data_IF_843123694615
#
_entry.id   IF_843123694615
#
_cell.length_a   1.000
_cell.length_b   1.000
_cell.length_c   1.000
_cell.angle_alpha   90.00
_cell.angle_beta   90.00
_cell.angle_gamma   90.00
#
_symmetry.space_group_name_H-M   'P 1'
#
loop_
_entity.id
_entity.type
_entity.pdbx_description
1 polymer ?
#
# COMPACT_ATOMS: atom_id res chain seq x y z
N UNK A 1 -1.83 -48.59 54.53
CA UNK A 1 -2.41 -48.22 53.34
C UNK A 1 -3.53 -48.54 52.34
N UNK A 2 -4.75 -48.35 52.35
CA UNK A 2 -5.50 -48.75 51.24
C UNK A 2 -5.57 -48.07 50.21
N UNK A 3 -5.23 -48.98 48.98
CA UNK A 3 -6.04 -49.37 48.58
C UNK A 3 -7.24 -48.64 46.86
N UNK A 4 -6.47 -49.54 45.41
CA UNK A 4 -7.60 -48.71 44.61
C UNK A 4 -8.19 -48.99 44.44
N UNK A 5 -9.78 -48.84 44.29
CA UNK A 5 -10.78 -49.39 43.39
C UNK A 5 -11.69 -48.19 44.00
N UNK A 6 -12.43 -48.02 42.37
CA UNK A 6 -14.11 -47.80 42.28
C UNK A 6 -14.70 -46.18 42.30
N UNK A 7 -15.26 -46.10 40.67
CA UNK A 7 -15.71 -45.05 40.34
C UNK A 7 -16.84 -45.01 40.69
N UNK A 8 -17.95 -43.87 41.32
CA UNK A 8 -18.90 -43.61 41.43
C UNK A 8 -19.73 -43.13 39.68
N UNK A 9 -21.42 -43.73 39.53
CA UNK A 9 -21.56 -42.83 38.44
C UNK A 9 -22.52 -42.37 38.70
N UNK A 10 -22.49 -41.04 37.59
CA UNK A 10 -24.00 -40.11 37.88
C UNK A 10 -24.15 -40.19 35.90
N UNK A 11 -24.80 -41.04 35.33
CA UNK A 11 -26.64 -40.97 35.11
C UNK A 11 -26.89 -39.61 34.57
N UNK A 12 -27.48 -40.19 33.25
CA UNK A 12 -28.01 -39.57 32.36
C UNK A 12 -29.46 -39.08 32.41
N UNK A 13 -29.22 -37.92 32.44
CA UNK A 13 -30.84 -37.04 31.67
C UNK A 13 -30.97 -36.45 30.71
N UNK A 14 -32.16 -37.12 29.91
CA UNK A 14 -32.77 -36.27 28.82
C UNK A 14 -33.18 -35.55 28.93
N UNK A 15 -33.04 -33.62 28.43
CA UNK A 15 -33.88 -32.64 28.84
C UNK A 15 -34.37 -32.70 26.98
N UNK A 16 -35.41 -32.37 26.82
CA UNK A 16 -36.44 -32.26 25.82
C UNK A 16 -36.37 -31.11 25.99
N UNK A 17 -36.46 -30.35 24.49
CA UNK A 17 -37.46 -29.65 23.55
C UNK A 17 -37.10 -28.43 24.29
N UNK A 18 -36.79 -27.25 23.04
CA UNK A 18 -37.74 -26.13 22.35
C UNK A 18 -37.38 -26.07 21.13
N UNK A 19 -37.51 -26.50 19.46
CA UNK A 19 -38.02 -25.77 18.85
C UNK A 19 -38.42 -24.54 18.37
N UNK A 20 -37.37 -23.30 18.74
CA UNK A 20 -37.77 -21.82 18.10
C UNK A 20 -38.23 -21.88 16.79
N UNK A 21 -39.25 -22.10 15.93
CA UNK A 21 -40.00 -21.45 15.15
C UNK A 21 -39.52 -20.03 15.18
N UNK A 22 -38.31 -19.59 14.27
CA UNK A 22 -37.89 -17.77 14.39
C UNK A 22 -39.00 -17.62 13.03
N UNK A 23 -40.11 -16.44 13.42
CA UNK A 23 -40.92 -16.47 12.45
C UNK A 23 -39.99 -15.14 11.69
N UNK A 24 -40.57 -15.38 10.33
CA UNK A 24 -40.14 -14.80 9.34
C UNK A 24 -39.48 -12.85 9.47
N UNK A 25 -38.45 -12.61 8.79
CA UNK A 25 -38.59 -10.93 8.44
C UNK A 25 -39.96 -10.59 7.44
N UNK A 26 -40.96 -10.17 7.40
CA UNK A 26 -41.78 -10.34 6.74
C UNK A 26 -41.17 -8.72 5.75
N UNK A 27 -41.35 -8.82 4.34
CA UNK A 27 -40.54 -7.71 3.46
C UNK A 27 -41.96 -6.62 3.76
N UNK A 28 -41.74 -5.60 4.31
CA UNK A 28 -42.13 -4.67 4.05
C UNK A 28 -42.30 -3.47 2.86
N UNK A 29 -42.83 -3.88 1.84
CA UNK A 29 -42.63 -3.27 0.67
C UNK A 29 -43.22 -2.08 0.78
N UNK A 30 -42.25 -1.15 0.90
CA UNK A 30 -42.41 0.42 0.90
C UNK A 30 -42.27 1.64 -0.77
N UNK A 31 -43.02 1.07 -1.15
CA UNK A 31 -43.39 1.40 -2.81
C UNK A 31 -42.72 3.16 -2.79
N UNK A 32 -42.15 3.60 -3.47
CA UNK A 32 -41.69 5.05 -3.26
C UNK A 32 -41.54 5.23 -5.42
N UNK A 33 -42.38 6.04 -5.50
CA UNK A 33 -42.10 6.06 -7.46
C UNK A 33 -41.28 7.40 -8.26
N UNK A 34 -40.50 6.24 -8.75
CA UNK A 34 -39.87 7.96 -9.92
C UNK A 34 -39.45 8.77 -9.37
N UNK A 35 -38.48 9.20 -9.58
CA UNK A 35 -37.55 10.62 -10.28
C UNK A 35 -36.17 10.00 -11.13
N UNK A 36 -36.74 9.71 -12.51
CA UNK A 36 -35.51 10.11 -13.36
C UNK A 36 -34.78 11.27 -13.64
N UNK A 37 -34.40 11.18 -12.60
CA UNK A 37 -32.81 13.05 -12.95
C UNK A 37 -31.86 11.64 -13.34
N UNK A 38 -31.06 12.07 -14.71
CA UNK A 38 -30.00 11.74 -15.27
C UNK A 38 -29.13 12.38 -14.46
N UNK A 39 -28.52 11.08 -13.57
CA UNK A 39 -27.51 11.57 -13.02
C UNK A 39 -26.39 12.27 -13.96
N UNK A 40 -25.57 13.09 -13.88
CA UNK A 40 -24.77 13.47 -14.44
C UNK A 40 -23.63 12.14 -14.31
N UNK A 41 -23.25 11.25 -15.65
CA UNK A 41 -22.62 10.19 -15.81
C UNK A 41 -21.22 11.08 -16.06
N UNK A 42 -20.81 12.06 -14.95
CA UNK A 42 -19.81 12.50 -14.85
C UNK A 42 -18.64 11.38 -14.43
N UNK A 43 -18.79 10.00 -14.91
CA UNK A 43 -17.11 9.39 -15.61
C UNK A 43 -16.24 10.68 -16.11
N UNK A 44 -16.21 11.63 -15.71
CA UNK A 44 -14.80 12.00 -15.71
C UNK A 44 -13.36 11.52 -15.81
N UNK A 45 -13.68 10.65 -16.70
CA UNK A 45 -11.99 9.79 -16.69
C UNK A 45 -11.29 10.93 -17.26
N UNK A 46 -10.64 12.01 -16.43
CA UNK A 46 -9.30 12.29 -16.53
C UNK A 46 -9.28 10.99 -15.54
N UNK A 47 -8.38 10.24 -16.79
CA UNK A 47 -7.42 9.51 -16.61
C UNK A 47 -6.30 10.15 -15.32
N UNK A 48 -6.13 9.90 -14.75
CA UNK A 48 -5.71 10.64 -13.70
C UNK A 48 -4.54 10.87 -14.33
N UNK A 49 -3.28 12.12 -14.54
CA UNK A 49 -2.56 12.19 -15.14
C UNK A 49 -0.96 12.03 -13.98
N UNK A 50 -0.31 10.62 -14.56
CA UNK A 50 0.61 10.07 -13.69
C UNK A 50 1.35 11.21 -13.37
N UNK A 51 1.52 11.04 -11.81
CA UNK A 51 2.55 12.23 -11.16
C UNK A 51 3.01 11.67 -9.68
N UNK A 52 4.27 11.84 -9.83
CA UNK A 52 4.73 11.75 -8.00
C UNK A 52 3.97 12.48 -7.34
N UNK A 53 3.42 11.63 -6.18
CA UNK A 53 2.76 12.51 -5.00
C UNK A 53 3.03 12.93 -4.11
N UNK A 54 4.10 12.36 -3.50
CA UNK A 54 4.86 12.63 -2.57
C UNK A 54 6.74 11.79 -2.48
N UNK A 55 7.58 12.69 -2.57
CA UNK A 55 8.60 11.88 -2.11
C UNK A 55 9.25 12.31 -0.33
N UNK A 56 9.54 11.27 0.65
CA UNK A 56 9.89 11.83 1.84
C UNK A 56 11.24 11.06 2.21
N UNK A 57 12.26 11.79 2.86
CA UNK A 57 14.00 11.37 3.55
C UNK A 57 13.36 10.50 4.78
N UNK A 58 13.15 9.22 4.91
CA UNK A 58 12.18 8.65 5.43
C UNK A 58 12.93 7.65 6.72
N UNK A 59 14.55 7.60 6.16
CA UNK A 59 15.40 6.79 7.08
C UNK A 59 16.64 7.45 6.58
N UNK A 60 17.49 8.03 7.93
CA UNK A 60 18.96 8.59 7.52
C UNK A 60 19.63 7.45 7.40
N UNK A 61 19.31 5.96 8.02
CA UNK A 61 20.27 4.97 8.04
C UNK A 61 19.37 3.98 8.24
N UNK A 62 19.57 2.98 7.19
CA UNK A 62 18.86 1.81 7.00
C UNK A 62 19.62 0.50 7.58
N UNK A 63 18.25 -0.20 8.33
CA UNK A 63 19.11 -1.49 9.40
C UNK A 63 19.39 -2.20 7.66
N UNK A 64 20.67 -2.78 8.03
CA UNK A 64 21.56 -3.89 6.99
C UNK A 64 20.90 -4.65 6.66
N UNK A 65 20.42 -5.69 7.51
CA UNK A 65 20.14 -6.78 6.81
C UNK A 65 18.67 -7.47 6.03
N UNK A 66 18.22 -7.18 6.21
CA UNK A 66 16.89 -7.43 5.29
C UNK A 66 16.91 -6.42 4.33
N UNK A 67 17.18 -5.22 4.41
CA UNK A 67 17.18 -4.77 2.54
C UNK A 67 18.67 -5.34 1.88
N UNK A 68 19.75 -5.50 2.42
CA UNK A 68 20.80 -5.76 1.89
C UNK A 68 20.53 -7.45 0.67
N UNK A 69 19.30 -8.23 1.43
CA UNK A 69 19.25 -9.27 0.74
C UNK A 69 18.27 -9.01 -0.82
N UNK A 70 17.24 -8.33 -0.18
CA UNK A 70 16.40 -7.32 -1.57
C UNK A 70 17.25 -6.41 -2.26
N UNK A 71 18.42 -5.75 -2.08
CA UNK A 71 19.33 -5.01 -3.17
C UNK A 71 20.31 -6.29 -3.43
N UNK A 72 20.45 -7.73 -3.32
CA UNK A 72 21.74 -8.18 -3.62
C UNK A 72 22.94 -7.55 -2.96
N UNK A 73 23.37 -6.63 -2.36
CA UNK A 73 24.18 -6.24 -1.91
C UNK A 73 24.18 -5.26 -0.42
N UNK A 74 25.57 -5.17 0.40
CA UNK A 74 25.27 -4.22 1.37
C UNK A 74 24.43 -2.78 1.63
N UNK A 75 23.57 -2.67 2.00
CA UNK A 75 23.11 -1.25 1.77
C UNK A 75 22.80 -0.55 3.52
N UNK A 76 23.35 -1.26 4.49
CA UNK A 76 23.04 -0.69 5.83
C UNK A 76 23.75 0.75 5.74
N UNK A 77 23.30 1.66 6.73
CA UNK A 77 23.38 2.81 7.22
C UNK A 77 23.67 3.86 5.84
N UNK A 78 22.70 3.44 4.17
CA UNK A 78 22.06 4.21 3.64
C UNK A 78 21.04 4.97 3.90
N UNK A 79 20.37 6.04 3.08
CA UNK A 79 19.39 6.38 3.33
C UNK A 79 18.08 5.88 2.40
N UNK A 80 16.60 5.72 3.37
CA UNK A 80 15.75 5.12 2.62
C UNK A 80 14.79 6.34 2.42
N UNK A 81 14.19 6.16 0.96
CA UNK A 81 13.03 7.77 0.82
C UNK A 81 12.21 6.84 -0.51
N UNK A 82 10.98 6.73 0.70
CA UNK A 82 9.77 6.26 -0.31
C UNK A 82 9.19 7.76 -0.84
N UNK A 83 8.93 6.68 -2.60
CA UNK A 83 8.32 7.89 -3.43
C UNK A 83 7.40 7.37 -4.20
N UNK A 84 5.70 8.18 -3.68
CA UNK A 84 4.48 7.39 -3.82
C UNK A 84 4.07 8.08 -5.34
N UNK A 85 3.31 7.48 -6.07
CA UNK A 85 2.73 8.04 -7.43
C UNK A 85 1.29 7.82 -7.26
N UNK A 86 0.89 8.29 -8.16
CA UNK A 86 -0.81 8.61 -8.86
C UNK A 86 -0.71 7.49 -9.76
N UNK A 87 -0.37 6.60 -9.74
CA UNK A 87 -0.51 5.50 -10.86
C UNK A 87 0.12 4.18 -10.22
N UNK A 88 -0.20 3.10 -10.59
CA UNK A 88 0.47 1.71 -9.90
C UNK A 88 1.67 1.53 -11.27
N UNK A 89 2.58 1.13 -10.81
CA UNK A 89 3.97 1.30 -11.44
C UNK A 89 3.98 -0.59 -12.48
N UNK A 90 4.36 -0.47 -13.26
CA UNK A 90 5.51 -2.01 -13.83
C UNK A 90 6.44 -2.05 -12.78
N UNK A 91 6.31 -3.52 -12.32
CA UNK A 91 7.33 -4.02 -11.69
C UNK A 91 8.83 -4.25 -12.23
N UNK A 92 8.55 -4.69 -13.23
CA UNK A 92 9.69 -4.88 -14.47
C UNK A 92 10.36 -3.72 -14.80
N UNK A 93 9.64 -2.38 -15.08
CA UNK A 93 10.84 -1.34 -15.12
C UNK A 93 11.19 -0.66 -14.08
N UNK A 94 10.68 -0.99 -12.97
CA UNK A 94 11.72 -0.48 -11.77
C UNK A 94 12.97 -0.91 -11.67
N UNK A 95 13.75 0.27 -12.08
CA UNK A 95 15.17 0.44 -12.01
C UNK A 95 16.04 1.33 -11.26
N UNK A 96 16.78 1.44 -10.75
CA UNK A 96 17.57 2.52 -10.13
C UNK A 96 18.30 3.59 -11.22
N UNK A 97 18.38 3.37 -12.01
CA UNK A 97 18.43 4.33 -13.78
C UNK A 97 17.58 5.21 -14.05
N UNK A 98 16.83 4.73 -13.56
CA UNK A 98 15.28 5.02 -13.76
C UNK A 98 14.85 7.00 -13.08
N UNK A 99 16.20 6.95 -11.92
CA UNK A 99 15.92 7.34 -10.34
C UNK A 99 16.81 8.82 -10.63
N UNK A 100 17.00 10.07 -10.22
CA UNK A 100 17.36 10.73 -10.20
C UNK A 100 17.21 11.83 -8.55
N UNK A 101 18.26 11.99 -7.57
CA UNK A 101 17.96 13.01 -6.55
C UNK A 101 18.51 13.85 -6.90
N UNK A 102 18.17 14.98 -6.73
CA UNK A 102 18.77 16.15 -6.22
C UNK A 102 18.92 16.34 -5.16
N UNK A 103 20.30 16.80 -4.39
CA UNK A 103 20.24 16.98 -3.29
C UNK A 103 20.49 18.54 -2.91
N UNK A 104 20.29 18.96 -1.71
CA UNK A 104 20.77 20.86 -1.29
C UNK A 104 21.73 21.49 -1.68
N UNK A 105 22.53 20.79 -1.74
CA UNK A 105 24.38 20.76 -2.29
C UNK A 105 24.75 21.23 -3.70
N UNK A 106 23.34 20.85 -4.62
CA UNK A 106 23.12 20.78 -5.99
C UNK A 106 23.89 19.11 -6.67
N UNK A 107 24.20 18.19 -5.90
CA UNK A 107 24.29 17.27 -6.49
C UNK A 107 23.23 16.33 -7.06
N UNK A 108 23.69 15.75 -8.07
CA UNK A 108 22.92 14.68 -8.77
C UNK A 108 23.14 13.01 -8.34
N UNK A 109 21.98 12.44 -7.68
CA UNK A 109 22.70 11.22 -7.34
C UNK A 109 21.43 10.01 -7.66
N UNK A 110 22.21 9.21 -8.08
CA UNK A 110 22.09 8.03 -8.52
C UNK A 110 21.33 6.92 -7.51
N UNK A 111 20.29 6.24 -7.33
CA UNK A 111 19.78 5.67 -6.56
C UNK A 111 20.62 4.39 -6.33
N UNK A 112 21.38 3.52 -5.30
CA UNK A 112 22.02 1.97 -5.53
C UNK A 112 21.13 1.01 -5.34
N UNK A 113 20.04 1.30 -5.41
CA UNK A 113 18.68 0.23 -5.05
C UNK A 113 17.34 0.69 -5.39
N UNK A 114 16.41 0.36 -6.08
CA UNK A 114 14.86 0.32 -5.54
C UNK A 114 14.50 -0.49 -5.52
N UNK A 115 13.33 -0.64 -4.61
CA UNK A 115 12.05 -1.71 -4.58
C UNK A 115 11.01 -1.19 -4.64
N UNK A 116 9.94 -1.90 -5.01
CA UNK A 116 8.50 -1.85 -4.55
C UNK A 116 8.05 -2.51 -3.24
N UNK A 117 8.90 -3.02 -2.56
CA UNK A 117 8.96 -3.82 -1.19
C UNK A 117 8.63 -2.57 -0.76
N UNK A 118 7.37 -3.06 0.62
CA UNK A 118 6.77 -4.00 0.82
C UNK A 118 5.35 -4.16 -0.65
N UNK A 119 5.09 -3.15 -1.01
CA UNK A 119 3.76 -2.71 -1.63
C UNK A 119 4.32 -3.50 -3.33
N UNK A 120 4.03 -4.60 -2.92
CA UNK A 120 4.17 -5.37 -4.42
C UNK A 120 3.05 -6.17 -4.34
N UNK A 121 1.53 -6.52 -3.83
CA UNK A 121 0.63 -6.75 -3.87
C UNK A 121 -0.18 -6.17 -5.31
N UNK A 122 -1.10 -6.52 -5.66
CA UNK A 122 -2.28 -6.44 -6.89
C UNK A 122 -3.05 -4.83 -6.04
N UNK A 123 -3.21 -3.48 -6.86
CA UNK A 123 -3.40 -2.30 -6.15
C UNK A 123 -2.16 -1.51 -5.50
N UNK A 124 -1.92 -2.21 -4.44
CA UNK A 124 0.04 -1.52 -3.87
C UNK A 124 0.76 -1.05 -4.59
N UNK A 125 0.93 -1.36 -5.45
CA UNK A 125 2.62 -0.67 -6.42
C UNK A 125 2.61 0.71 -6.82
N UNK A 126 2.06 1.54 -6.07
CA UNK A 126 2.72 3.08 -6.33
C UNK A 126 3.61 3.61 -5.53
N UNK A 127 4.43 2.44 -4.39
CA UNK A 127 5.37 3.21 -3.52
C UNK A 127 6.83 2.91 -3.94
N UNK A 128 7.41 3.21 -4.52
CA UNK A 128 8.95 2.84 -4.80
C UNK A 128 9.82 3.50 -3.35
N UNK A 129 10.32 2.18 -2.62
CA UNK A 129 11.76 2.60 -1.82
C UNK A 129 12.91 2.93 -2.28
N UNK A 130 13.26 4.23 -2.61
CA UNK A 130 14.66 4.42 -3.09
C UNK A 130 16.12 4.67 -2.26
N UNK A 131 17.23 4.26 -2.31
CA UNK A 131 17.86 3.56 -1.71
C UNK A 131 19.42 3.95 -1.73
N UNK A 132 19.47 5.09 -0.79
CA UNK A 132 21.45 5.50 -1.72
C UNK A 132 21.74 6.60 -0.42
N UNK A 133 22.97 7.31 -0.85
CA UNK A 133 23.49 8.27 -0.04
C UNK A 133 23.20 9.57 -0.39
N UNK A 134 21.82 9.40 -0.04
CA UNK A 134 21.05 11.13 -0.85
C UNK A 134 21.35 11.93 0.42
N UNK A 135 21.40 12.41 1.89
CA UNK A 135 22.07 13.25 2.86
C UNK A 135 23.07 12.64 3.59
N UNK A 136 23.91 13.87 3.93
CA UNK A 136 25.15 14.11 4.65
C UNK A 136 24.81 15.16 5.46
N UNK A 137 25.76 15.55 6.24
CA UNK A 137 26.04 16.60 7.69
C UNK A 137 25.23 17.65 6.88
N UNK A 138 25.56 18.28 6.06
CA UNK A 138 25.18 19.72 5.67
C UNK A 138 24.47 19.71 3.87
N UNK A 139 24.18 18.59 3.61
CA UNK A 139 23.33 18.12 2.71
C UNK A 139 21.88 16.77 2.58
N UNK A 140 20.82 17.71 2.47
CA UNK A 140 19.97 16.48 2.26
C UNK A 140 18.68 16.67 0.35
N UNK A 141 18.55 15.56 0.43
CA UNK A 141 17.24 15.43 -0.86
C UNK A 141 16.44 16.37 -0.82
N UNK A 142 16.46 16.92 -2.16
CA UNK A 142 15.87 18.26 -2.52
C UNK A 142 14.36 17.78 -2.91
N UNK A 143 14.89 17.35 -4.43
CA UNK A 143 14.13 16.52 -5.60
C UNK A 143 14.45 15.24 -5.49
N UNK A 144 13.40 15.07 -6.84
CA UNK A 144 13.55 13.69 -7.38
C UNK A 144 12.68 13.86 -8.75
N UNK A 145 13.47 12.95 -10.03
CA UNK A 145 13.05 13.46 -11.42
C UNK A 145 13.05 11.75 -11.71
N UNK A 146 12.43 11.63 -12.57
CA UNK A 146 12.85 10.30 -13.55
C UNK A 146 13.33 10.80 -14.56
N UNK A 147 14.57 10.05 -14.59
CA UNK A 147 15.78 10.28 -15.63
C UNK A 147 15.38 9.33 -17.32
N UNK A 148 15.26 8.01 -16.85
CA UNK A 148 15.16 6.66 -17.26
C UNK A 148 13.72 5.94 -17.42
N UNK A 149 13.51 4.97 -18.15
CA UNK A 149 12.86 3.90 -18.10
C UNK A 149 11.82 3.19 -17.20
N UNK A 150 10.61 3.94 -16.85
CA UNK A 150 9.80 3.64 -15.73
C UNK A 150 8.11 3.95 -16.71
N UNK A 151 7.60 2.81 -16.56
CA UNK A 151 6.24 2.88 -16.79
C UNK A 151 5.40 2.55 -15.91
N UNK A 152 3.71 3.16 -15.87
CA UNK A 152 2.54 2.23 -15.17
C UNK A 152 2.05 1.00 -15.91
N UNK A 153 1.47 0.29 -14.85
CA UNK A 153 0.66 -1.04 -15.58
C UNK A 153 -0.09 -0.94 -16.62
N UNK A 154 -0.19 0.13 -17.42
CA UNK A 154 -0.93 0.72 -18.78
C UNK A 154 0.33 0.59 -19.64
N UNK A 155 1.42 1.07 -19.10
CA UNK A 155 2.19 1.04 -20.50
C UNK A 155 2.92 2.23 -20.29
N UNK A 156 2.32 3.30 -20.24
CA UNK A 156 2.55 4.86 -20.07
C UNK A 156 3.58 5.16 -19.67
N UNK A 157 4.76 5.64 -20.18
CA UNK A 157 5.78 6.39 -20.29
C UNK A 157 5.86 7.34 -18.88
N UNK A 158 6.61 6.80 -17.40
CA UNK A 158 6.62 8.03 -16.26
C UNK A 158 8.24 9.08 -16.68
N UNK A 159 8.56 9.45 -17.54
CA UNK A 159 9.94 10.23 -17.94
C UNK A 159 9.66 11.48 -17.89
N UNK A 160 10.29 11.85 -17.46
CA UNK A 160 10.35 13.50 -16.84
C UNK A 160 9.36 14.57 -15.69
N UNK A 161 8.46 13.20 -15.11
CA UNK A 161 8.29 13.63 -13.93
C UNK A 161 9.17 13.92 -12.63
N UNK A 162 8.81 14.79 -12.07
CA UNK A 162 9.57 15.76 -10.90
C UNK A 162 9.02 16.14 -10.03
N UNK A 163 9.50 15.94 -8.60
CA UNK A 163 8.62 16.67 -7.45
C UNK A 163 10.16 17.46 -6.91
N UNK A 164 9.51 18.50 -6.62
CA UNK A 164 10.74 19.53 -6.40
C UNK A 164 11.20 19.36 -4.54
N UNK A 165 9.67 19.27 -3.37
CA UNK A 165 9.74 19.40 -2.32
C UNK A 165 9.67 17.94 -1.68
N UNK A 166 11.25 17.42 -1.70
CA UNK A 166 10.94 16.14 -0.63
C UNK A 166 10.76 16.66 0.86
N UNK A 167 10.10 15.97 1.54
CA UNK A 167 9.68 16.33 2.99
C UNK A 167 10.91 15.56 3.51
N UNK A 168 11.26 16.53 4.41
CA UNK A 168 12.55 16.20 5.50
C UNK A 168 11.75 15.27 6.37
N UNK A 169 12.98 14.40 6.79
CA UNK A 169 12.89 13.26 7.95
C UNK A 169 12.49 13.58 9.41
N UNK A 170 12.55 15.12 9.22
CA UNK A 170 11.78 15.57 10.79
C UNK A 170 10.73 16.16 10.83
N UNK A 171 10.12 16.11 9.49
CA UNK A 171 8.77 16.38 9.57
C UNK A 171 7.47 14.94 9.71
N UNK A 172 8.13 13.90 9.31
CA UNK A 172 7.25 12.84 9.12
C UNK A 172 6.81 12.64 7.33
N UNK A 173 6.23 11.65 7.43
CA UNK A 173 5.05 11.23 6.34
C UNK A 173 3.24 11.63 6.56
N UNK A 174 2.80 12.01 5.22
CA UNK A 174 2.00 12.97 5.40
C UNK A 174 0.58 11.37 4.86
N UNK A 175 -0.84 11.72 4.44
CA UNK A 175 -1.60 11.26 3.77
C UNK A 175 -1.57 11.80 2.37
N UNK A 176 -1.18 11.28 1.43
CA UNK A 176 -1.22 11.94 0.13
C UNK A 176 -1.85 11.32 -0.97
N UNK A 177 -2.75 10.48 -0.41
CA UNK A 177 -3.33 9.46 -1.53
C UNK A 177 -4.13 8.62 -0.58
N UNK A 178 -5.54 8.46 -1.49
CA UNK A 178 -7.06 7.19 -0.76
C UNK A 178 -7.40 7.33 -1.46
N UNK A 179 -8.08 6.02 -2.25
CA UNK A 179 -8.21 5.02 -3.28
C UNK A 179 -9.73 4.64 -2.82
N UNK A 180 -11.07 4.32 -3.44
CA UNK A 180 -11.96 3.71 -3.19
C UNK A 180 -12.11 2.39 -3.78
N UNK A 181 -12.46 1.70 -3.54
CA UNK A 181 -12.52 0.16 -4.53
C UNK A 181 -13.61 -0.64 -4.33
N UNK A 182 -14.45 -1.09 -5.05
CA UNK A 182 -15.87 -1.94 -4.84
C UNK A 182 -15.29 -3.21 -4.55
N UNK A 183 -16.05 -4.14 -3.07
CA UNK A 183 -15.31 -5.28 -2.51
C UNK A 183 -14.93 -6.06 -3.46
N UNK A 184 -15.45 -5.92 -4.75
CA UNK A 184 -15.16 -7.33 -5.57
C UNK A 184 -14.01 -6.79 -6.52
N UNK A 185 -13.85 -5.83 -6.93
CA UNK A 185 -12.23 -5.79 -7.56
C UNK A 185 -11.28 -6.76 -7.62
N UNK A 186 -10.68 -7.87 -8.56
CA UNK A 186 -9.62 -8.00 -8.50
C UNK A 186 -8.24 -7.21 -7.60
N UNK A 187 -7.79 -8.35 -6.74
CA UNK A 187 -6.50 -7.78 -5.89
C UNK A 187 -7.39 -7.62 -4.28
N UNK A 188 -8.34 -7.71 -4.14
CA UNK A 188 -9.08 -7.57 -3.14
C UNK A 188 -10.15 -9.03 -2.59
N UNK A 189 -10.27 -9.85 -3.38
CA UNK A 189 -11.00 -10.54 -3.28
C UNK A 189 -10.61 -12.06 -1.95
N UNK A 190 -11.40 -11.75 -0.91
CA UNK A 190 -11.23 -13.01 -0.19
C UNK A 190 -10.53 -12.13 1.12
N UNK A 191 -10.30 -10.98 1.26
CA UNK A 191 -9.99 -9.78 2.98
C UNK A 191 -11.07 -9.45 3.46
N UNK A 192 -12.00 -9.98 3.29
CA UNK A 192 -13.49 -9.89 4.20
C UNK A 192 -14.42 -10.82 4.30
N UNK A 193 -14.04 -11.00 5.78
CA UNK A 193 -14.79 -12.21 6.49
C UNK A 193 -16.26 -11.40 6.35
N UNK A 194 -16.93 -12.77 6.45
CA UNK A 194 -18.98 -12.43 6.72
C UNK A 194 -18.86 -11.83 7.24
N UNK A 195 -18.40 -11.70 8.97
CA UNK A 195 -18.29 -11.46 10.07
C UNK A 195 -18.37 -9.95 10.61
N UNK A 196 -17.86 -9.16 9.33
CA UNK A 196 -17.19 -7.60 9.47
C UNK A 196 -18.17 -6.96 8.71
N UNK A 197 -19.12 -7.03 7.79
CA UNK A 197 -20.50 -6.04 8.23
C UNK A 197 -21.15 -5.47 8.80
#
# INVERSE_FOLDING_TARGET
MININNPKPLRWMPLALALSLGTGCTSENLAAQDVDTSSPSGSSNIAAEARILSAYHGLDALPGRGLSVICGMPVGGKDGMPVIFSAQLNPETVSPSAFLVETSSGDSVTPICVTLRPAVEELEQRTVLLIGPFSTADSHPRSVEIVGELEDIEGNSLLGLRIEDVTPLADGPGLVFAERFAPNVSGLEGECPDDTA
#
